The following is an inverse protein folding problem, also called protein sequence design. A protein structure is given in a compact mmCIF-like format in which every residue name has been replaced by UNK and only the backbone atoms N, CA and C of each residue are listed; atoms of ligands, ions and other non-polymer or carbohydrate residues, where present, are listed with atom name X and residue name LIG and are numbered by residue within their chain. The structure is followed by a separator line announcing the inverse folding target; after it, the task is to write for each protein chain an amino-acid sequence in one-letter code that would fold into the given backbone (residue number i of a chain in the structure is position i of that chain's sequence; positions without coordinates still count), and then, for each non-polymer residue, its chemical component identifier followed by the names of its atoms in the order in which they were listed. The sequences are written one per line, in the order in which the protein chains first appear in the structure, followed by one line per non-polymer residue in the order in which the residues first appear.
data_IF_319458885742
#
_entry.id   IF_319458885742
#
_cell.length_a   1.000
_cell.length_b   1.000
_cell.length_c   1.000
_cell.angle_alpha   90.00
_cell.angle_beta   90.00
_cell.angle_gamma   90.00
#
_symmetry.space_group_name_H-M   'P 1'
#
loop_
_entity.id
_entity.type
_entity.pdbx_description
1 polymer ?
#
# COMPACT_ATOMS: atom_id res chain seq x y z
N UNK A 1 30.66 -10.18 29.25
CA UNK A 1 30.57 -11.82 29.75
C UNK A 1 28.81 -11.55 30.30
N UNK A 2 27.82 -12.26 29.86
CA UNK A 2 26.38 -11.87 30.70
C UNK A 2 26.33 -12.61 31.50
N UNK A 3 25.91 -11.96 32.91
CA UNK A 3 25.52 -12.74 33.86
C UNK A 3 23.71 -12.78 33.93
N UNK A 4 23.21 -14.18 34.01
CA UNK A 4 21.60 -13.40 34.03
C UNK A 4 21.68 -14.12 35.83
N UNK A 5 20.47 -12.98 36.13
CA UNK A 5 20.49 -12.57 37.83
C UNK A 5 19.04 -11.75 37.76
N UNK A 6 18.35 -13.23 38.14
CA UNK A 6 16.85 -12.68 38.00
C UNK A 6 16.54 -12.62 39.71
N UNK A 7 16.18 -11.24 40.10
CA UNK A 7 15.63 -10.53 41.08
C UNK A 7 14.45 -9.27 41.03
N UNK A 8 13.56 -9.90 41.51
CA UNK A 8 11.98 -8.58 41.97
C UNK A 8 12.60 -8.02 42.60
N UNK A 9 12.82 -6.65 42.62
CA UNK A 9 13.27 -5.94 44.11
C UNK A 9 11.76 -5.21 43.99
N UNK A 10 10.49 -5.08 45.33
CA UNK A 10 9.76 -4.45 45.58
C UNK A 10 10.22 -2.91 46.01
N UNK A 11 9.68 -1.48 45.27
CA UNK A 11 9.76 -0.52 45.91
C UNK A 11 8.25 0.08 45.74
N UNK A 12 8.01 0.10 47.21
CA UNK A 12 6.43 0.94 47.61
C UNK A 12 6.48 2.39 47.96
N UNK A 13 6.12 3.08 46.60
CA UNK A 13 5.67 4.27 46.69
C UNK A 13 4.42 4.18 47.52
N UNK A 14 4.06 5.68 48.28
CA UNK A 14 3.34 5.83 49.31
C UNK A 14 1.80 6.50 47.87
N UNK A 15 0.78 6.06 48.46
CA UNK A 15 -0.49 6.50 47.85
C UNK A 15 -0.27 6.47 46.33
N UNK A 16 -1.60 5.26 46.09
CA UNK A 16 -2.24 4.67 44.48
C UNK A 16 -1.69 4.05 44.02
N UNK A 17 -2.43 2.58 43.65
CA UNK A 17 -1.90 1.30 43.32
C UNK A 17 -1.00 1.27 41.64
N UNK A 18 -0.07 0.98 41.91
CA UNK A 18 0.23 0.96 40.30
C UNK A 18 1.62 0.08 40.80
N UNK A 19 1.33 -0.92 39.35
CA UNK A 19 2.59 -2.08 39.42
C UNK A 19 3.11 -1.89 38.04
N UNK A 20 4.74 -1.80 38.23
CA UNK A 20 5.44 -2.24 36.97
C UNK A 20 6.28 -3.36 37.01
N UNK A 21 5.68 -4.23 36.41
CA UNK A 21 6.93 -5.40 35.85
C UNK A 21 7.98 -4.94 34.95
N UNK A 22 9.12 -5.05 35.65
CA UNK A 22 10.02 -4.98 34.59
C UNK A 22 10.46 -6.12 34.31
N UNK A 23 10.83 -6.73 32.74
CA UNK A 23 10.92 -7.72 32.13
C UNK A 23 11.95 -7.93 31.51
N UNK A 24 12.91 -7.38 31.37
CA UNK A 24 14.53 -7.27 31.23
C UNK A 24 15.23 -5.89 31.76
N UNK A 25 16.18 -6.29 32.10
CA UNK A 25 17.73 -5.39 32.70
C UNK A 25 18.60 -5.22 31.78
N UNK A 26 19.17 -4.64 31.01
CA UNK A 26 20.60 -4.80 29.86
C UNK A 26 21.81 -3.82 30.69
N UNK A 27 22.82 -4.40 30.90
CA UNK A 27 24.51 -3.57 31.69
C UNK A 27 25.09 -3.81 30.34
N UNK A 28 24.97 -2.19 29.67
CA UNK A 28 25.85 -2.10 29.20
C UNK A 28 27.30 -1.57 29.90
N UNK A 29 28.43 -2.02 29.82
CA UNK A 29 30.09 -1.91 30.68
C UNK A 29 30.51 -1.07 29.34
N UNK A 30 30.39 0.03 29.17
CA UNK A 30 31.44 0.92 28.52
C UNK A 30 32.56 1.76 29.10
N UNK A 31 33.92 1.19 28.50
CA UNK A 31 35.06 1.40 28.98
C UNK A 31 35.87 2.65 28.24
N UNK A 32 35.57 4.15 28.79
CA UNK A 32 36.50 4.89 28.05
C UNK A 32 37.53 5.26 28.59
N UNK A 33 38.74 5.47 28.16
CA UNK A 33 40.11 5.92 28.52
C UNK A 33 40.03 7.34 27.69
N UNK A 34 40.62 8.15 28.66
CA UNK A 34 41.14 9.45 28.37
C UNK A 34 40.11 10.57 28.22
N UNK A 35 40.11 11.84 28.56
CA UNK A 35 40.62 12.93 29.01
C UNK A 35 40.40 13.98 29.75
N UNK A 36 41.49 14.82 30.27
CA UNK A 36 41.45 15.95 31.00
C UNK A 36 40.96 15.94 32.52
N UNK A 37 42.13 16.61 32.60
CA UNK A 37 42.21 17.06 34.70
C UNK A 37 41.86 18.10 35.12
N UNK A 38 42.64 18.81 35.81
CA UNK A 38 43.13 18.40 37.54
C UNK A 38 42.88 19.63 38.96
N UNK A 39 42.31 19.04 39.85
CA UNK A 39 42.68 19.76 40.96
C UNK A 39 42.85 18.97 42.72
N UNK A 40 43.88 19.48 43.23
CA UNK A 40 43.85 19.25 44.68
C UNK A 40 43.84 18.12 45.69
N UNK A 41 44.98 17.72 46.28
CA UNK A 41 45.53 17.75 47.43
C UNK A 41 44.49 16.97 48.52
N UNK A 42 44.75 16.53 49.37
CA UNK A 42 46.21 15.23 49.72
C UNK A 42 45.53 14.48 50.77
N UNK A 43 46.45 13.20 50.74
CA UNK A 43 47.02 12.33 51.57
C UNK A 43 46.85 12.09 52.85
N UNK A 44 46.38 10.93 53.52
CA UNK A 44 46.91 10.45 54.42
C UNK A 44 45.99 9.15 54.85
N UNK A 45 46.51 7.59 55.28
CA UNK A 45 46.07 6.29 55.64
C UNK A 45 45.06 5.40 55.33
N UNK A 46 45.67 4.40 54.74
CA UNK A 46 45.43 2.82 54.57
C UNK A 46 45.48 2.20 56.26
N UNK A 47 45.35 0.98 56.24
CA UNK A 47 44.63 -0.01 55.40
C UNK A 47 43.28 -0.50 56.03
N UNK A 48 42.46 -1.29 54.96
CA UNK A 48 41.15 -2.45 55.27
C UNK A 48 39.65 -1.80 55.98
N UNK A 49 39.07 -1.80 55.09
CA UNK A 49 37.73 -2.64 54.21
C UNK A 49 36.72 -2.05 53.43
N UNK A 50 36.22 -3.16 52.46
CA UNK A 50 35.03 -3.02 51.52
C UNK A 50 34.96 -1.76 50.70
N UNK A 51 35.27 -1.89 49.72
CA UNK A 51 34.78 -1.22 48.80
C UNK A 51 33.57 -1.09 48.29
N UNK A 52 33.01 0.37 48.51
CA UNK A 52 31.54 0.83 48.43
C UNK A 52 31.96 1.51 47.25
N UNK A 53 31.58 0.77 45.83
CA UNK A 53 31.15 1.16 44.78
C UNK A 53 29.82 1.89 44.87
N UNK A 54 29.88 3.15 44.55
CA UNK A 54 28.74 3.96 44.06
C UNK A 54 28.27 3.50 42.27
N UNK A 55 27.32 2.99 42.67
CA UNK A 55 26.49 2.37 41.19
C UNK A 55 25.46 3.92 40.91
N UNK A 56 26.40 4.89 40.05
CA UNK A 56 25.10 5.72 39.56
C UNK A 56 24.28 5.12 38.68
N UNK A 57 22.83 5.13 39.15
CA UNK A 57 22.17 4.48 38.17
C UNK A 57 21.44 5.80 37.37
N UNK A 58 21.90 6.06 36.17
CA UNK A 58 20.96 7.10 35.16
C UNK A 58 19.97 6.05 34.85
N UNK A 59 18.70 6.15 35.23
CA UNK A 59 17.68 5.99 35.08
C UNK A 59 17.04 6.46 33.71
N UNK A 60 17.46 6.08 32.45
CA UNK A 60 16.49 6.55 31.45
C UNK A 60 15.23 5.87 31.54
N UNK A 61 14.14 7.31 32.02
CA UNK A 61 12.86 6.68 31.70
C UNK A 61 11.94 6.09 30.38
N UNK A 62 12.71 5.00 30.14
CA UNK A 62 11.52 4.32 28.90
C UNK A 62 10.43 4.15 29.74
N UNK A 63 9.39 5.17 28.73
CA UNK A 63 8.11 5.42 28.38
C UNK A 63 6.76 4.35 29.53
N UNK A 64 6.62 5.76 30.05
CA UNK A 64 5.14 5.72 30.71
C UNK A 64 4.47 5.13 30.23
N UNK A 65 3.67 3.64 30.30
CA UNK A 65 2.29 3.37 29.76
C UNK A 65 1.91 3.89 30.45
N UNK A 66 1.31 5.14 29.95
CA UNK A 66 -0.10 5.60 30.53
C UNK A 66 -1.68 4.72 30.08
N UNK A 67 -2.39 4.83 31.19
CA UNK A 67 -3.82 3.86 30.90
C UNK A 67 -4.65 4.12 29.65
N UNK A 68 -5.73 3.48 29.55
CA UNK A 68 -6.11 3.01 28.31
C UNK A 68 -7.48 4.09 28.90
N UNK A 69 -8.06 4.67 27.56
CA UNK A 69 -9.01 5.27 27.05
C UNK A 69 -8.01 7.19 26.75
N UNK A 70 -7.09 7.25 26.05
CA UNK A 70 -6.82 8.37 25.54
C UNK A 70 -6.80 7.67 23.73
N UNK A 71 -7.85 8.16 22.79
CA UNK A 71 -7.75 8.63 21.82
C UNK A 71 -6.65 8.96 21.45
N UNK A 72 -5.60 8.29 20.58
CA UNK A 72 -4.40 8.38 20.27
C UNK A 72 -4.74 9.37 18.61
N UNK A 73 -4.40 11.04 18.50
CA UNK A 73 -4.96 11.92 17.75
C UNK A 73 -3.48 11.39 16.72
N UNK A 74 -3.99 10.74 15.69
CA UNK A 74 -3.12 10.51 14.85
C UNK A 74 -2.60 10.82 12.95
N UNK A 75 -1.46 10.54 13.03
CA UNK A 75 -0.84 10.43 11.44
C UNK A 75 -1.92 9.73 10.59
N UNK A 76 -2.73 10.23 9.61
CA UNK A 76 -3.44 8.75 8.52
C UNK A 76 -2.67 8.81 7.27
N UNK A 77 -2.29 7.96 6.69
CA UNK A 77 -1.86 7.52 5.78
C UNK A 77 -2.85 6.76 4.05
N UNK A 78 -3.79 7.26 3.73
CA UNK A 78 -4.82 6.33 2.89
C UNK A 78 -4.03 6.48 1.54
N UNK A 79 -3.55 4.77 1.59
CA UNK A 79 -3.17 4.38 -0.19
C UNK A 79 -4.35 3.90 -0.85
N UNK A 80 -4.14 4.05 -2.17
CA UNK A 80 -5.10 3.22 -3.13
C UNK A 80 -5.06 3.13 -4.70
N UNK A 81 -5.08 2.45 -5.42
CA UNK A 81 -5.18 2.59 -6.60
C UNK A 81 -5.99 3.40 -7.40
N UNK A 82 -7.54 2.90 -6.64
CA UNK A 82 -8.90 3.49 -7.52
C UNK A 82 -9.10 4.72 -6.86
N UNK A 83 -9.11 6.02 -7.48
CA UNK A 83 -9.01 6.80 -6.95
C UNK A 83 -10.91 7.56 -6.44
N UNK A 84 -11.60 7.11 -6.99
CA UNK A 84 -13.12 6.91 -6.11
C UNK A 84 -12.91 6.30 -5.10
N UNK A 85 -12.63 4.98 -4.93
CA UNK A 85 -12.76 4.07 -3.47
C UNK A 85 -11.68 5.31 -2.32
N UNK A 86 -10.64 5.82 -2.96
CA UNK A 86 -9.85 6.86 -1.76
C UNK A 86 -10.80 7.72 -1.45
N UNK A 87 -11.08 8.70 -2.62
CA UNK A 87 -11.85 9.65 -2.20
C UNK A 87 -13.26 9.58 -1.40
N UNK A 88 -13.62 8.12 -1.23
CA UNK A 88 -14.56 7.72 -0.18
C UNK A 88 -14.19 7.67 1.37
N UNK A 89 -12.97 6.87 1.04
CA UNK A 89 -12.12 6.65 2.42
C UNK A 89 -11.89 7.98 3.18
N UNK A 90 -11.38 8.56 2.30
CA UNK A 90 -10.32 10.23 3.00
C UNK A 90 -12.07 11.03 3.45
N UNK A 91 -12.80 10.99 2.77
CA UNK A 91 -14.35 11.88 3.26
C UNK A 91 -14.78 10.91 4.13
N UNK A 92 -14.85 9.77 4.73
CA UNK A 92 -15.61 8.77 5.82
C UNK A 92 -14.63 9.30 6.55
N UNK A 93 -13.31 9.22 6.59
CA UNK A 93 -12.08 9.62 8.18
C UNK A 93 -12.21 10.70 8.59
N UNK A 94 -12.15 11.97 7.56
CA UNK A 94 -12.87 13.38 7.65
C UNK A 94 -13.88 13.36 8.59
N UNK A 95 -14.65 12.95 7.98
CA UNK A 95 -15.90 12.53 9.32
C UNK A 95 -15.99 12.31 10.59
N UNK A 96 -15.78 11.17 10.09
CA UNK A 96 -14.97 10.64 11.55
C UNK A 96 -14.06 11.80 12.79
N UNK A 97 -13.02 12.19 12.09
CA UNK A 97 -12.12 13.07 12.52
C UNK A 97 -12.84 14.50 13.18
N UNK A 98 -14.04 15.27 12.03
CA UNK A 98 -14.46 16.25 12.50
C UNK A 98 -15.47 15.89 13.14
N UNK A 99 -16.30 15.35 13.64
CA UNK A 99 -17.82 14.52 14.74
C UNK A 99 -18.59 15.77 14.13
N UNK A 100 -19.39 16.00 15.29
CA UNK A 100 -19.99 17.13 15.63
C UNK A 100 -19.75 18.42 15.03
N UNK A 101 -18.26 18.76 14.48
CA UNK A 101 -17.42 19.81 14.50
C UNK A 101 -18.07 20.49 13.19
N UNK A 102 -17.81 22.18 12.56
CA UNK A 102 -17.78 22.65 11.70
C UNK A 102 -16.80 22.48 10.72
N UNK A 103 -17.06 21.41 9.36
CA UNK A 103 -15.62 21.09 8.43
C UNK A 103 -14.94 22.82 7.86
N UNK A 104 -15.50 23.59 7.62
CA UNK A 104 -15.08 24.50 7.50
C UNK A 104 -13.66 25.50 8.21
N UNK A 105 -13.81 24.82 9.91
CA UNK A 105 -13.18 25.81 10.78
C UNK A 105 -11.99 24.68 11.30
N UNK A 106 -12.40 22.96 11.13
CA UNK A 106 -11.79 22.44 11.02
C UNK A 106 -10.80 22.31 10.17
N UNK A 107 -11.01 21.62 8.74
CA UNK A 107 -10.03 21.01 8.16
C UNK A 107 -9.38 22.02 7.17
N UNK A 108 -8.12 21.89 6.68
CA UNK A 108 -7.17 22.92 5.91
C UNK A 108 -7.30 20.98 5.12
N UNK A 109 -7.32 21.54 3.47
CA UNK A 109 -7.14 20.60 2.50
C UNK A 109 -6.11 21.42 1.28
N UNK A 110 -5.07 20.64 1.37
CA UNK A 110 -3.81 20.35 0.18
C UNK A 110 -3.71 19.99 -0.41
N UNK A 111 -4.76 20.41 -1.81
CA UNK A 111 -4.87 19.66 -3.34
C UNK A 111 -3.92 20.64 -4.06
N UNK A 112 -3.42 20.01 -5.52
CA UNK A 112 -3.51 20.43 -6.93
C UNK A 112 -1.56 20.37 -6.86
N UNK A 113 -1.40 21.33 -7.77
CA UNK A 113 0.11 20.31 -7.80
C UNK A 113 1.35 21.67 -7.32
N UNK A 114 0.40 22.32 -7.05
CA UNK A 114 1.14 24.02 -6.84
C UNK A 114 1.61 23.90 -5.06
N UNK A 115 1.08 23.26 -4.11
CA UNK A 115 1.40 23.39 -3.09
C UNK A 115 2.85 22.78 -2.32
N UNK A 116 3.45 23.19 -1.29
CA UNK A 116 4.56 22.19 -0.72
C UNK A 116 4.12 21.76 0.43
N UNK A 117 4.81 20.59 0.92
CA UNK A 117 5.00 19.92 2.19
C UNK A 117 5.19 21.43 3.30
N UNK A 118 6.10 21.70 3.23
CA UNK A 118 6.16 22.46 4.20
C UNK A 118 5.16 23.22 4.93
N UNK A 119 4.01 23.54 3.59
CA UNK A 119 2.76 24.36 4.44
C UNK A 119 1.83 23.49 5.15
N UNK A 120 2.25 22.38 5.01
CA UNK A 120 1.44 21.09 5.27
C UNK A 120 1.57 21.19 6.55
N UNK A 121 3.12 20.65 6.85
CA UNK A 121 3.83 20.54 8.14
C UNK A 121 3.22 21.84 9.11
N UNK A 122 3.32 23.02 8.38
CA UNK A 122 3.40 24.37 9.09
C UNK A 122 1.54 24.54 9.62
N UNK A 123 0.70 24.52 8.97
CA UNK A 123 -0.77 23.81 8.96
C UNK A 123 -0.74 23.22 10.58
N UNK A 124 -0.44 21.54 10.48
CA UNK A 124 -0.40 20.84 11.29
C UNK A 124 0.12 20.94 12.81
N UNK A 125 1.04 21.98 12.99
CA UNK A 125 1.90 22.41 13.53
C UNK A 125 1.33 23.41 14.29
N UNK A 126 -0.06 24.28 13.81
CA UNK A 126 -0.35 25.44 14.66
C UNK A 126 -1.68 25.14 14.98
N UNK A 127 -1.78 25.53 16.60
CA UNK A 127 -2.66 24.73 17.75
C UNK A 127 -4.59 25.65 16.54
N UNK A 128 -5.19 24.67 17.37
CA UNK A 128 -6.74 24.93 16.37
C UNK A 128 -6.84 26.26 17.00
N UNK A 129 -7.94 27.23 16.14
CA UNK A 129 -8.19 28.56 17.22
C UNK A 129 -9.80 28.00 16.39
N UNK A 130 -10.21 28.59 17.96
CA UNK A 130 -12.20 28.47 18.11
C UNK A 130 -12.75 26.58 18.08
N UNK A 131 -11.70 25.40 18.27
CA UNK A 131 -11.98 24.49 17.94
C UNK A 131 -10.97 23.57 18.78
N UNK A 132 -11.69 22.59 18.93
CA UNK A 132 -10.64 21.82 20.00
C UNK A 132 -9.57 20.61 18.81
N UNK A 133 -9.50 20.76 17.84
CA UNK A 133 -8.88 19.79 17.16
C UNK A 133 -8.55 20.76 15.31
N UNK A 134 -7.83 20.41 14.90
CA UNK A 134 -7.34 20.81 13.64
C UNK A 134 -7.33 19.15 12.65
N UNK A 135 -8.21 19.39 11.44
CA UNK A 135 -7.51 18.04 10.97
C UNK A 135 -6.50 18.80 9.11
N UNK A 136 -5.76 18.14 8.72
CA UNK A 136 -4.97 18.75 8.03
C UNK A 136 -4.58 17.68 6.78
N UNK A 137 -5.36 17.87 5.77
CA UNK A 137 -5.38 17.04 4.78
C UNK A 137 -4.08 17.30 3.60
N UNK A 138 -3.15 16.25 3.02
CA UNK A 138 -2.85 16.50 1.92
C UNK A 138 -2.48 15.66 0.58
N UNK A 139 -3.47 15.80 -0.53
CA UNK A 139 -3.47 15.20 -1.36
C UNK A 139 -2.10 14.77 -2.17
N UNK A 140 -1.95 13.71 -2.95
CA UNK A 140 -1.08 13.15 -4.23
C UNK A 140 0.61 13.33 -3.32
N UNK A 141 0.66 12.61 -1.85
CA UNK A 141 1.78 12.68 -1.41
C UNK A 141 2.80 12.31 -2.21
N UNK A 142 2.57 11.31 -2.96
CA UNK A 142 3.56 10.09 -3.79
C UNK A 142 4.06 10.72 -4.69
N UNK A 143 3.90 12.43 -5.03
CA UNK A 143 4.90 12.99 -5.84
C UNK A 143 5.90 13.48 -5.54
N UNK A 144 5.66 14.06 -4.01
CA UNK A 144 7.28 14.48 -3.42
C UNK A 144 8.57 13.30 -3.44
N UNK A 145 9.66 14.26 -3.29
CA UNK A 145 10.93 13.76 -3.68
C UNK A 145 11.55 13.32 -1.74
N UNK A 146 12.28 12.09 -1.72
CA UNK A 146 13.30 12.47 -0.51
C UNK A 146 13.38 13.13 -0.08
N UNK A 147 13.53 14.66 -0.18
CA UNK A 147 14.26 15.78 0.02
C UNK A 147 12.80 16.20 0.67
N UNK A 148 11.57 16.59 0.09
CA UNK A 148 10.74 17.78 0.49
C UNK A 148 9.80 16.54 1.93
N UNK A 149 10.41 15.49 1.33
CA UNK A 149 9.43 14.52 2.35
C UNK A 149 10.65 14.92 3.92
N UNK A 150 11.40 15.52 4.02
CA UNK A 150 11.95 15.57 5.59
C UNK A 150 11.40 16.34 6.35
N UNK A 151 11.09 17.21 6.26
CA UNK A 151 10.29 18.20 7.33
C UNK A 151 8.67 18.00 7.95
N UNK A 152 8.22 16.69 6.85
CA UNK A 152 7.06 15.97 7.02
C UNK A 152 7.48 14.57 8.23
N UNK A 153 8.43 14.19 8.14
CA UNK A 153 8.98 13.13 8.60
C UNK A 153 9.57 13.44 9.90
N UNK A 154 9.87 14.22 10.05
CA UNK A 154 10.16 14.90 11.34
C UNK A 154 9.02 15.22 12.39
N UNK A 155 8.01 15.92 11.58
CA UNK A 155 6.36 16.20 12.33
C UNK A 155 5.97 14.66 12.90
N UNK A 156 6.21 13.81 12.02
CA UNK A 156 5.41 12.46 12.70
C UNK A 156 6.28 11.79 13.43
N UNK A 157 7.04 12.35 13.89
CA UNK A 157 8.16 11.42 15.42
C UNK A 157 7.48 12.16 16.23
N UNK A 158 6.81 13.78 16.23
CA UNK A 158 6.63 14.14 17.38
C UNK A 158 5.37 14.97 16.98
N UNK A 159 3.82 14.21 16.13
CA UNK A 159 3.27 14.94 16.57
C UNK A 159 2.27 16.18 16.94
N UNK A 160 1.88 17.33 16.53
CA UNK A 160 0.60 17.90 17.82
C UNK A 160 -0.43 17.21 18.12
N UNK A 161 -0.70 17.25 19.75
CA UNK A 161 -2.06 16.14 20.00
C UNK A 161 -3.15 17.08 19.79
N UNK A 162 -3.10 18.09 19.06
CA UNK A 162 -4.60 19.01 18.81
C UNK A 162 -4.53 18.87 17.22
N UNK A 163 -3.53 18.26 16.28
CA UNK A 163 -3.83 18.37 15.40
C UNK A 163 -3.76 16.80 14.40
N UNK A 164 -4.94 15.97 13.34
CA UNK A 164 -4.88 14.90 12.89
C UNK A 164 -4.58 15.75 11.68
N UNK A 165 -3.51 14.80 11.18
CA UNK A 165 -3.12 14.69 9.53
C UNK A 165 -3.37 13.80 8.77
N UNK A 166 -3.78 13.86 7.70
CA UNK A 166 -4.49 12.88 6.93
C UNK A 166 -4.05 13.21 5.68
N UNK A 167 -2.72 12.33 4.98
CA UNK A 167 -1.84 12.25 3.76
C UNK A 167 -2.49 10.87 3.45
N UNK A 168 -2.77 11.26 1.81
CA UNK A 168 -3.72 10.97 0.40
C UNK A 168 -2.34 10.42 -0.57
N UNK A 169 -2.06 9.17 -0.67
CA UNK A 169 -1.42 8.38 -1.60
C UNK A 169 -1.88 7.90 -2.35
N UNK A 170 -2.24 8.42 -3.58
CA UNK A 170 -3.31 8.42 -4.72
C UNK A 170 -2.63 8.67 -5.99
N UNK A 171 -3.33 7.62 -7.34
CA UNK A 171 -3.31 8.29 -8.66
C UNK A 171 -1.72 7.83 -8.96
N UNK A 172 -0.54 8.91 -8.47
CA UNK A 172 0.57 8.95 -9.55
C UNK A 172 1.64 9.05 -8.70
N UNK A 173 2.68 8.34 -8.86
CA UNK A 173 4.22 8.62 -8.15
C UNK A 173 4.23 7.35 -7.38
N UNK A 174 5.30 6.97 -7.12
CA UNK A 174 5.98 5.94 -5.88
C UNK A 174 6.25 6.74 -4.58
N UNK A 175 4.90 5.81 -3.71
CA UNK A 175 4.52 5.95 -2.77
C UNK A 175 6.31 6.02 -1.71
N UNK A 176 6.88 6.70 -1.24
CA UNK A 176 8.28 6.58 -0.23
C UNK A 176 8.28 5.54 0.63
N UNK A 177 8.93 4.91 0.52
CA UNK A 177 9.18 3.75 1.94
C UNK A 177 9.31 4.48 3.33
N UNK A 178 10.06 5.35 2.99
CA UNK A 178 10.73 6.01 4.65
C UNK A 178 9.23 6.60 5.20
N UNK A 179 8.26 7.17 4.10
CA UNK A 179 7.24 8.09 4.66
C UNK A 179 5.96 6.57 5.20
N UNK A 180 5.76 5.80 4.24
CA UNK A 180 5.32 4.56 4.78
C UNK A 180 5.69 4.11 6.44
N UNK A 181 6.96 4.02 6.55
CA UNK A 181 7.39 3.45 7.73
C UNK A 181 7.41 4.25 8.85
N UNK A 182 7.70 5.33 8.44
CA UNK A 182 7.40 6.27 9.90
C UNK A 182 5.92 6.74 10.37
N UNK A 183 4.80 6.59 9.08
CA UNK A 183 3.73 6.41 9.81
C UNK A 183 3.45 5.07 10.10
N UNK A 184 3.62 4.04 9.86
CA UNK A 184 3.37 2.61 10.60
C UNK A 184 3.47 2.74 11.97
N UNK A 185 4.79 3.20 12.41
CA UNK A 185 5.59 3.49 13.62
C UNK A 185 4.75 4.26 14.59
N UNK A 186 4.41 5.86 14.07
CA UNK A 186 3.69 6.05 14.58
C UNK A 186 1.98 7.05 14.64
N UNK A 187 1.50 6.21 13.65
CA UNK A 187 0.00 6.22 13.31
C UNK A 187 -0.64 5.49 12.39
N UNK A 188 -1.80 5.30 11.58
CA UNK A 188 -1.98 4.55 10.81
C UNK A 188 -1.98 4.20 9.37
N UNK A 189 -2.06 3.58 8.68
CA UNK A 189 -2.12 2.80 7.26
C UNK A 189 -3.06 3.01 6.70
N UNK A 190 -3.93 3.38 5.97
CA UNK A 190 -5.11 2.42 5.46
C UNK A 190 -4.95 2.20 3.82
N UNK A 191 -5.00 1.15 3.58
CA UNK A 191 -4.92 0.59 2.15
C UNK A 191 -6.35 0.42 1.58
N UNK A 192 -7.06 1.19 0.72
CA UNK A 192 -7.97 1.16 0.51
C UNK A 192 -8.38 0.28 -1.28
N UNK A 193 -6.42 -0.51 -1.65
CA UNK A 193 -6.75 -1.06 -3.03
C UNK A 193 -7.34 -2.53 -2.86
N UNK A 194 -8.11 -2.82 -3.68
CA UNK A 194 -8.77 -3.98 -3.84
C UNK A 194 -8.14 -5.56 -3.82
N UNK A 195 -6.76 -4.98 -4.19
CA UNK A 195 -5.88 -6.27 -4.40
C UNK A 195 -6.10 -6.57 -5.41
N UNK A 196 -4.91 -7.95 -5.64
CA UNK A 196 -5.19 -8.51 -6.62
C UNK A 196 -6.40 -9.77 -6.63
N UNK A 197 -6.63 -9.91 -5.72
CA UNK A 197 -7.62 -11.15 -5.51
C UNK A 197 -8.97 -10.09 -4.66
N UNK A 198 -9.83 -9.15 -4.66
CA UNK A 198 -10.67 -8.59 -4.72
C UNK A 198 -11.92 -8.91 -4.23
N UNK A 199 -11.89 -10.79 -4.22
CA UNK A 199 -12.75 -10.99 -3.60
C UNK A 199 -13.59 -11.00 -1.86
N UNK A 200 -12.27 -11.08 -1.13
CA UNK A 200 -12.44 -10.72 -0.23
C UNK A 200 -13.12 -9.04 0.17
N UNK A 201 -11.96 -8.27 -0.45
CA UNK A 201 -12.81 -7.13 -0.33
C UNK A 201 -14.17 -6.44 -0.83
N UNK A 202 -14.52 -7.12 -1.78
CA UNK A 202 -16.16 -7.13 -2.35
C UNK A 202 -16.65 -7.46 -1.32
N UNK A 203 -16.60 -8.86 -0.83
CA UNK A 203 -17.16 -9.43 0.54
C UNK A 203 -17.43 -8.22 1.66
N UNK A 204 -16.49 -7.77 2.18
CA UNK A 204 -16.24 -6.98 3.13
C UNK A 204 -17.20 -5.57 2.98
N UNK A 205 -16.69 -5.34 1.53
CA UNK A 205 -17.63 -4.16 1.13
C UNK A 205 -19.17 -4.70 1.27
N UNK A 206 -19.77 -5.51 0.91
CA UNK A 206 -20.87 -5.93 1.04
C UNK A 206 -21.60 -6.16 2.35
N UNK A 207 -20.73 -6.75 3.19
CA UNK A 207 -21.38 -6.76 4.40
C UNK A 207 -21.24 -5.35 5.06
N UNK A 208 -20.09 -4.49 4.56
CA UNK A 208 -20.28 -3.15 5.51
C UNK A 208 -21.95 -2.32 5.06
N UNK A 209 -22.09 -2.40 3.62
CA UNK A 209 -23.37 -2.30 2.96
C UNK A 209 -24.45 -2.43 4.14
N UNK A 210 -24.57 -3.67 4.42
CA UNK A 210 -25.77 -4.55 5.38
C UNK A 210 -25.99 -5.66 4.10
N UNK A 211 -25.95 -5.72 3.49
CA UNK A 211 -26.37 -6.66 2.69
C UNK A 211 -25.68 -8.08 2.60
N UNK A 212 -26.65 -9.07 2.26
CA UNK A 212 -25.77 -10.18 1.86
C UNK A 212 -25.88 -11.15 0.38
N UNK A 213 -24.76 -11.89 0.47
CA UNK A 213 -24.71 -12.17 -1.46
C UNK A 213 -24.23 -13.59 -1.00
N UNK A 214 -24.91 -14.09 -2.72
CA UNK A 214 -24.13 -15.94 -2.07
C UNK A 214 -22.68 -15.76 -3.06
N UNK A 215 -21.93 -16.78 -2.39
CA UNK A 215 -20.22 -16.81 -2.72
C UNK A 215 -20.50 -16.50 -4.29
N UNK A 216 -20.82 -17.40 -5.11
CA UNK A 216 -20.98 -17.27 -6.12
C UNK A 216 -21.76 -15.99 -7.29
N UNK A 217 -22.12 -15.59 -6.81
CA UNK A 217 -22.57 -13.67 -7.41
C UNK A 217 -21.47 -12.73 -6.43
N UNK A 218 -20.64 -13.17 -5.50
CA UNK A 218 -19.57 -12.34 -5.12
C UNK A 218 -18.34 -12.39 -6.13
N UNK A 219 -18.25 -13.68 -6.19
CA UNK A 219 -17.26 -13.69 -7.04
C UNK A 219 -17.38 -13.93 -8.73
N UNK A 220 -18.78 -13.70 -8.93
CA UNK A 220 -18.97 -13.08 -10.41
C UNK A 220 -18.95 -11.18 -10.59
N UNK A 221 -19.28 -10.74 -9.88
CA UNK A 221 -19.34 -9.48 -9.07
C UNK A 221 -18.09 -8.94 -9.34
N UNK A 222 -17.40 -9.61 -8.61
CA UNK A 222 -15.66 -9.50 -8.60
C UNK A 222 -15.39 -9.76 -10.17
N UNK A 223 -15.40 -10.66 -10.55
CA UNK A 223 -14.74 -10.67 -12.26
C UNK A 223 -15.32 -9.88 -13.81
N UNK A 224 -16.66 -8.80 -12.93
CA UNK A 224 -17.50 -8.23 -13.91
C UNK A 224 -17.20 -7.13 -13.68
N UNK A 225 -16.60 -6.39 -12.38
CA UNK A 225 -16.13 -5.17 -12.03
C UNK A 225 -14.76 -4.70 -12.62
N UNK A 226 -13.88 -5.91 -12.32
CA UNK A 226 -12.78 -5.73 -13.07
C UNK A 226 -11.77 -4.88 -12.06
N UNK A 227 -11.44 -3.68 -13.23
CA UNK A 227 -10.54 -2.45 -12.46
C UNK A 227 -11.53 -1.86 -12.26
N UNK A 228 -12.50 -1.82 -12.29
CA UNK A 228 -13.62 -0.62 -12.12
C UNK A 228 -14.27 -0.60 -10.49
N UNK A 229 -13.89 -1.38 -9.88
CA UNK A 229 -14.12 -1.75 -8.47
C UNK A 229 -14.73 -0.20 -7.37
N UNK A 230 -14.48 0.94 -7.97
CA UNK A 230 -15.07 2.12 -7.53
C UNK A 230 -16.88 2.45 -7.48
N UNK A 231 -17.04 1.46 -8.69
CA UNK A 231 -18.71 1.01 -9.20
C UNK A 231 -19.29 0.81 -7.93
N UNK A 232 -18.56 -0.40 -7.02
CA UNK A 232 -19.34 -1.05 -6.54
C UNK A 232 -20.13 -0.13 -5.28
N UNK A 233 -20.02 1.23 -4.74
CA UNK A 233 -20.27 1.76 -3.71
C UNK A 233 -21.77 1.94 -4.18
N UNK A 234 -22.43 2.81 -5.79
CA UNK A 234 -23.40 2.96 -6.29
C UNK A 234 -23.72 1.52 -6.38
N UNK A 235 -23.14 0.72 -6.95
CA UNK A 235 -24.27 -0.76 -6.75
C UNK A 235 -24.85 -1.30 -5.74
N UNK A 236 -23.97 -1.21 -4.62
CA UNK A 236 -24.51 -1.61 -3.28
C UNK A 236 -25.88 -0.76 -2.67
N UNK A 237 -25.09 0.34 -2.71
CA UNK A 237 -26.54 1.88 -2.65
C UNK A 237 -28.08 1.20 -3.31
N UNK A 238 -27.47 1.19 -4.73
CA UNK A 238 -29.16 0.74 -5.62
C UNK A 238 -29.53 -0.44 -4.95
N UNK A 239 -28.87 -1.89 -4.68
CA UNK A 239 -29.16 -2.91 -4.13
C UNK A 239 -29.85 -3.14 -2.97
N UNK A 240 -29.28 -2.20 -2.11
CA UNK A 240 -29.77 -2.10 -1.09
C UNK A 240 -30.95 -1.32 -0.60
N UNK A 241 -31.35 -0.12 -1.53
CA UNK A 241 -32.51 0.45 -1.77
C UNK A 241 -33.54 -0.62 -2.26
N UNK A 242 -33.55 -1.43 -3.19
CA UNK A 242 -34.16 -2.63 -4.01
C UNK A 242 -34.43 -3.30 -3.10
N UNK A 243 -33.85 -4.21 -2.50
CA UNK A 243 -33.84 -5.40 -1.40
C UNK A 243 -33.41 -4.97 -0.13
N UNK A 244 -33.43 -4.22 0.39
CA UNK A 244 -33.48 -4.11 1.61
C UNK A 244 -32.38 -4.48 2.65
N UNK A 245 -32.91 -4.94 3.41
CA UNK A 245 -31.25 -5.63 4.51
C UNK A 245 -32.16 -6.97 4.81
N UNK A 246 -31.19 -7.95 4.87
CA UNK A 246 -31.27 -9.30 4.89
C UNK A 246 -31.32 -10.43 4.03
N UNK A 247 -32.12 -10.04 2.92
CA UNK A 247 -32.05 -10.92 2.23
C UNK A 247 -30.50 -11.26 1.31
N UNK A 248 -30.57 -12.97 1.04
CA UNK A 248 -28.96 -13.24 0.66
C UNK A 248 -29.50 -13.19 -1.32
N UNK A 249 -28.45 -12.32 -1.65
CA UNK A 249 -28.65 -11.77 -3.56
C UNK A 249 -27.95 -12.65 -4.12
N UNK A 250 -28.26 -13.59 -5.10
CA UNK A 250 -27.75 -14.33 -6.25
C UNK A 250 -27.28 -13.35 -7.21
N UNK A 251 -26.53 -14.02 -8.44
CA UNK A 251 -26.01 -13.06 -9.15
C UNK A 251 -27.10 -12.76 -10.69
N UNK A 252 -28.46 -13.61 -10.59
CA UNK A 252 -29.50 -13.26 -11.36
C UNK A 252 -30.10 -11.90 -10.58
N UNK A 253 -30.24 -12.00 -9.42
CA UNK A 253 -30.90 -10.47 -8.53
C UNK A 253 -30.06 -9.20 -8.86
N UNK A 254 -28.52 -9.54 -8.88
CA UNK A 254 -27.92 -8.33 -8.86
C UNK A 254 -27.28 -7.85 -10.45
N UNK A 255 -27.27 -9.07 -11.53
CA UNK A 255 -27.14 -8.95 -12.87
C UNK A 255 -27.85 -7.62 -13.60
N UNK A 256 -29.20 -7.22 -13.30
CA UNK A 256 -30.08 -5.94 -13.88
C UNK A 256 -29.16 -4.67 -13.42
N UNK A 257 -28.55 -4.74 -12.41
CA UNK A 257 -27.67 -3.47 -11.53
C UNK A 257 -26.48 -3.24 -12.11
N UNK A 258 -25.94 -4.07 -11.95
CA UNK A 258 -24.40 -4.25 -12.51
C UNK A 258 -23.95 -3.21 -13.98
N UNK A 259 -24.84 -3.15 -14.50
CA UNK A 259 -24.11 -2.58 -16.26
C UNK A 259 -23.47 -3.56 -16.60
N UNK A 260 -21.94 -2.48 -17.60
CA UNK A 260 -21.85 -3.08 -18.45
C UNK A 260 -20.71 -3.90 -18.24
N UNK A 261 -19.58 -4.56 -17.93
CA UNK A 261 -18.25 -5.18 -18.05
C UNK A 261 -17.26 -3.90 -17.50
N UNK A 262 -16.61 -4.19 -16.69
CA UNK A 262 -15.76 -3.32 -15.97
C UNK A 262 -14.07 -3.67 -17.29
N UNK A 263 -13.31 -2.17 -16.89
CA UNK A 263 -11.93 -2.61 -17.68
C UNK A 263 -11.24 -4.42 -16.90
N UNK A 264 -10.19 -4.58 -17.50
CA UNK A 264 -9.56 -6.03 -16.82
C UNK A 264 -7.90 -5.85 -16.87
N UNK A 265 -7.68 -5.97 -15.74
CA UNK A 265 -5.91 -5.97 -15.43
C UNK A 265 -4.90 -7.00 -16.86
N UNK A 266 -4.10 -5.79 -17.08
CA UNK A 266 -2.81 -6.51 -18.02
C UNK A 266 -2.77 -7.84 -17.99
N UNK A 267 -2.49 -8.51 -16.73
CA UNK A 267 -2.04 -10.31 -16.34
C UNK A 267 -3.03 -11.40 -16.84
N UNK A 268 -4.46 -10.80 -16.49
CA UNK A 268 -5.35 -11.77 -17.21
C UNK A 268 -5.80 -12.09 -18.52
N UNK A 269 -5.01 -10.79 -19.34
CA UNK A 269 -5.22 -11.20 -20.81
C UNK A 269 -3.88 -11.72 -21.19
N UNK A 270 -2.49 -11.50 -20.32
CA UNK A 270 -1.39 -12.08 -21.05
C UNK A 270 -1.83 -13.74 -20.69
N UNK A 271 -2.30 -14.37 -19.59
CA UNK A 271 -2.72 -15.39 -18.47
C UNK A 271 -3.59 -16.32 -20.02
N UNK A 272 -4.64 -15.81 -20.09
CA UNK A 272 -5.52 -16.23 -21.00
C UNK A 272 -4.73 -16.99 -22.14
N UNK A 273 -3.73 -15.61 -23.21
CA UNK A 273 -2.94 -16.08 -24.39
C UNK A 273 -2.14 -17.35 -24.13
N UNK A 274 -1.31 -17.17 -22.54
CA UNK A 274 -0.55 -18.13 -22.21
C UNK A 274 -0.88 -19.47 -22.33
N UNK A 275 -2.43 -19.82 -21.57
CA UNK A 275 -3.21 -20.90 -21.00
C UNK A 275 -3.77 -20.93 -22.46
N UNK A 276 -3.92 -20.68 -23.77
CA UNK A 276 -4.07 -20.62 -25.18
C UNK A 276 -5.78 -20.43 -25.40
N UNK A 277 -6.34 -20.37 -23.96
CA UNK A 277 -8.03 -19.76 -24.49
C UNK A 277 -7.75 -18.28 -25.42
N UNK A 278 -7.90 -18.64 -26.56
CA UNK A 278 -8.06 -17.49 -27.53
C UNK A 278 -9.51 -16.93 -27.01
N UNK A 279 -11.00 -17.46 -26.83
CA UNK A 279 -12.01 -17.29 -26.67
C UNK A 279 -12.44 -16.27 -25.07
N UNK A 280 -11.60 -16.32 -24.18
CA UNK A 280 -11.44 -15.36 -23.13
C UNK A 280 -10.13 -13.90 -23.70
N UNK A 281 -9.07 -14.40 -24.14
CA UNK A 281 -8.05 -13.83 -24.96
C UNK A 281 -8.90 -12.33 -25.65
N UNK A 282 -9.88 -12.87 -26.73
CA UNK A 282 -10.50 -11.70 -27.17
C UNK A 282 -11.33 -11.10 -26.25
N UNK A 283 -12.02 -11.93 -25.85
CA UNK A 283 -13.42 -11.16 -24.87
C UNK A 283 -12.42 -9.78 -23.42
N UNK A 284 -11.32 -10.73 -23.02
CA UNK A 284 -10.50 -9.36 -22.24
C UNK A 284 -9.60 -8.20 -23.23
N UNK A 285 -9.29 -8.89 -24.34
CA UNK A 285 -9.21 -7.34 -25.19
C UNK A 285 -10.14 -6.43 -25.27
N UNK A 286 -11.20 -7.06 -25.48
CA UNK A 286 -12.66 -6.12 -25.60
C UNK A 286 -13.02 -5.26 -24.56
N UNK A 287 -12.79 -6.04 -23.24
CA UNK A 287 -12.79 -5.04 -22.07
C UNK A 287 -11.69 -4.40 -21.89
N UNK A 288 -10.53 -4.53 -22.09
CA UNK A 288 -9.38 -3.81 -21.74
C UNK A 288 -9.92 -2.51 -23.00
N UNK A 289 -10.12 -2.13 -24.15
CA UNK A 289 -10.40 -1.32 -25.14
C UNK A 289 -11.32 -0.10 -24.58
N UNK A 290 -12.85 -1.50 -24.48
CA UNK A 290 -14.11 -0.57 -24.35
C UNK A 290 -14.03 0.05 -22.88
N UNK A 291 -14.18 -0.77 -21.83
CA UNK A 291 -14.94 -0.60 -20.61
C UNK A 291 -13.30 -0.25 -20.17
N UNK A 292 -12.07 -0.38 -20.44
CA UNK A 292 -10.88 0.01 -19.97
C UNK A 292 -10.23 1.24 -20.28
N UNK A 293 -11.05 1.73 -21.68
CA UNK A 293 -10.30 3.39 -22.70
C UNK A 293 -9.10 2.94 -22.79
N UNK A 294 -8.52 1.56 -23.09
CA UNK A 294 -7.04 1.39 -23.19
C UNK A 294 -6.94 1.40 -24.70
N UNK A 295 -6.34 2.21 -25.17
CA UNK A 295 -5.94 2.75 -27.09
C UNK A 295 -5.18 0.80 -27.28
N UNK A 296 -6.04 0.16 -28.83
CA UNK A 296 -5.00 -0.68 -28.84
C UNK A 296 -3.19 -0.60 -29.40
N UNK A 297 -2.57 0.37 -29.41
CA UNK A 297 -1.50 0.26 -29.24
C UNK A 297 -0.52 0.66 -27.26
N UNK A 298 -1.20 0.85 -27.08
CA UNK A 298 -1.25 0.54 -25.01
C UNK A 298 -1.52 -0.59 -24.83
N UNK A 299 -2.35 -1.85 -25.28
CA UNK A 299 -2.40 -3.60 -25.41
C UNK A 299 -1.14 -3.88 -26.21
N UNK A 300 -0.79 -3.39 -27.16
CA UNK A 300 0.62 -3.98 -27.45
C UNK A 300 1.50 -3.72 -26.86
N UNK A 301 1.77 -2.43 -26.16
CA UNK A 301 3.10 -2.24 -24.89
C UNK A 301 2.83 -3.44 -23.98
N UNK A 302 2.02 -3.36 -23.58
CA UNK A 302 1.68 -4.66 -22.55
C UNK A 302 1.83 -5.70 -22.96
N UNK A 303 1.88 -6.29 -24.01
CA UNK A 303 2.42 -7.72 -24.68
C UNK A 303 3.68 -7.72 -24.96
N UNK A 304 4.27 -6.77 -25.60
CA UNK A 304 5.64 -6.59 -25.95
C UNK A 304 6.37 -6.44 -24.14
N UNK A 305 5.73 -6.00 -23.74
CA UNK A 305 6.55 -5.82 -22.45
C UNK A 305 6.87 -7.21 -21.56
N UNK A 306 5.22 -8.01 -21.89
CA UNK A 306 5.52 -9.39 -21.45
C UNK A 306 6.54 -10.39 -22.06
N UNK A 307 6.11 -10.13 -23.44
CA UNK A 307 7.24 -11.09 -24.26
C UNK A 307 8.71 -10.74 -24.61
N UNK A 308 9.02 -9.84 -24.19
CA UNK A 308 10.47 -9.12 -24.23
C UNK A 308 11.29 -9.89 -23.04
N UNK A 309 9.94 -9.36 -21.57
CA UNK A 309 10.31 -10.08 -20.18
C UNK A 309 10.73 -11.80 -20.52
N UNK A 310 9.90 -12.60 -21.06
CA UNK A 310 10.07 -14.14 -21.59
C UNK A 310 11.45 -14.16 -22.48
N UNK A 311 11.30 -13.24 -23.32
CA UNK A 311 12.90 -13.31 -24.53
C UNK A 311 13.95 -13.41 -23.69
N UNK A 312 14.22 -12.49 -22.70
CA UNK A 312 15.37 -12.47 -21.87
C UNK A 312 16.20 -13.73 -21.15
N UNK A 313 15.03 -14.39 -21.24
CA UNK A 313 15.47 -15.64 -20.79
C UNK A 313 16.34 -16.87 -21.74
N UNK A 314 15.68 -16.39 -22.96
CA UNK A 314 16.75 -17.12 -24.23
C UNK A 314 17.82 -17.50 -23.92
N UNK A 315 18.50 -18.81 -23.86
CA UNK A 315 19.74 -18.91 -23.81
C UNK A 315 20.41 -18.58 -22.30
N UNK A 316 19.49 -18.29 -21.23
CA UNK A 316 19.36 -18.24 -19.80
C UNK A 316 19.43 -19.56 -19.08
N UNK A 317 20.20 -20.20 -18.50
CA UNK A 317 19.81 -21.33 -18.04
C UNK A 317 19.52 -21.16 -16.17
N UNK A 318 18.07 -20.21 -16.02
CA UNK A 318 17.37 -20.06 -15.18
C UNK A 318 16.68 -21.09 -14.82
N UNK A 319 16.59 -21.43 -13.48
CA UNK A 319 16.35 -22.81 -12.46
C UNK A 319 15.10 -22.39 -11.58
N UNK A 320 15.45 -21.25 -11.14
CA UNK A 320 14.80 -20.48 -10.02
C UNK A 320 14.56 -18.83 -10.08
N UNK A 321 13.36 -18.04 -8.97
CA UNK A 321 13.11 -16.89 -9.39
C UNK A 321 14.00 -16.13 -9.35
N UNK A 322 15.03 -16.42 -8.23
CA UNK A 322 16.55 -15.57 -7.89
C UNK A 322 16.98 -15.11 -9.58
N UNK A 323 17.34 -16.24 -10.28
CA UNK A 323 17.94 -16.30 -11.49
C UNK A 323 16.89 -15.42 -12.45
N UNK A 324 16.23 -16.02 -12.53
CA UNK A 324 15.18 -15.65 -13.27
C UNK A 324 14.92 -13.80 -13.66
N UNK A 325 15.00 -13.58 -11.78
CA UNK A 325 14.79 -11.85 -11.59
C UNK A 325 15.99 -11.14 -12.18
N UNK A 326 17.17 -11.95 -11.74
CA UNK A 326 18.41 -11.57 -12.46
C UNK A 326 18.52 -10.88 -13.77
N UNK A 327 17.83 -12.18 -14.40
CA UNK A 327 18.00 -11.93 -16.08
C UNK A 327 16.92 -11.11 -16.71
N UNK A 328 15.78 -11.06 -16.19
CA UNK A 328 14.81 -10.32 -16.58
C UNK A 328 14.67 -8.79 -16.17
N UNK A 329 14.79 -8.42 -15.01
CA UNK A 329 14.80 -7.12 -13.91
C UNK A 329 13.76 -7.60 -13.31
N UNK A 330 12.67 -8.56 -13.71
CA UNK A 330 11.72 -8.57 -12.63
C UNK A 330 12.04 -8.85 -11.20
N UNK A 331 11.23 -8.77 -10.28
CA UNK A 331 11.05 -9.08 -8.84
C UNK A 331 10.20 -9.56 -8.11
N UNK A 332 10.02 -11.05 -7.52
CA UNK A 332 9.09 -11.86 -6.84
C UNK A 332 8.61 -12.36 -8.15
N UNK A 333 6.97 -12.60 -7.87
CA UNK A 333 5.65 -13.58 -8.44
C UNK A 333 6.36 -13.28 -9.75
N UNK A 334 6.11 -11.84 -10.85
CA UNK A 334 6.61 -12.15 -12.07
C UNK A 334 7.76 -12.62 -12.59
N UNK A 335 8.62 -12.77 -12.11
CA UNK A 335 10.21 -13.19 -12.13
C UNK A 335 9.82 -15.22 -12.76
N UNK A 336 9.29 -15.04 -11.61
CA UNK A 336 8.76 -16.48 -11.61
C UNK A 336 8.16 -16.81 -12.48
N UNK A 337 7.30 -16.29 -12.97
CA UNK A 337 5.59 -16.66 -13.64
C UNK A 337 6.61 -16.40 -15.52
N UNK A 338 7.66 -15.29 -15.32
CA UNK A 338 8.06 -15.17 -16.83
C UNK A 338 9.22 -16.82 -17.09
N UNK A 339 9.76 -17.24 -15.91
CA UNK A 339 10.30 -18.09 -16.29
C UNK A 339 9.39 -19.83 -16.45
N UNK A 340 7.95 -19.65 -15.86
CA UNK A 340 7.10 -20.99 -16.02
C UNK A 340 6.44 -20.40 -17.67
N UNK A 341 6.59 -19.30 -18.07
CA UNK A 341 5.72 -18.87 -19.57
C UNK A 341 7.14 -19.00 -20.59
N UNK A 342 8.16 -18.82 -19.72
CA UNK A 342 9.68 -19.28 -20.92
C UNK A 342 9.94 -20.92 -21.24
N UNK A 343 9.60 -21.63 -20.73
CA UNK A 343 9.47 -22.90 -20.26
C UNK A 343 8.60 -23.72 -21.15
N UNK A 344 7.33 -23.31 -20.80
CA UNK A 344 6.20 -23.22 -21.44
C UNK A 344 6.68 -23.20 -23.23
N UNK A 345 6.99 -21.76 -23.73
CA UNK A 345 6.58 -21.76 -25.14
C UNK A 345 8.17 -21.96 -25.86
N UNK A 346 9.62 -22.01 -24.82
CA UNK A 346 10.48 -22.19 -25.70
C UNK A 346 10.95 -21.09 -26.38
N UNK A 347 12.51 -21.26 -26.54
CA UNK A 347 13.06 -19.96 -27.20
C UNK A 347 12.20 -19.55 -28.99
N UNK A 348 12.01 -21.07 -29.59
CA UNK A 348 12.05 -20.74 -31.27
C UNK A 348 10.33 -20.31 -31.07
N UNK A 349 9.40 -20.61 -29.87
CA UNK A 349 8.02 -19.84 -30.07
C UNK A 349 8.22 -18.53 -29.85
N UNK A 350 9.10 -17.92 -28.72
CA UNK A 350 9.35 -16.60 -27.92
C UNK A 350 9.60 -15.97 -28.99
N UNK A 351 10.59 -16.52 -29.81
CA UNK A 351 11.17 -15.24 -31.11
C UNK A 351 10.51 -15.44 -32.06
N UNK A 352 9.31 -16.45 -32.26
CA UNK A 352 8.02 -16.06 -33.41
C UNK A 352 6.96 -15.46 -32.65
N UNK A 353 6.75 -14.82 -31.42
CA UNK A 353 5.97 -14.36 -30.72
C UNK A 353 6.48 -12.95 -30.74
N UNK A 354 7.85 -11.80 -30.65
CA UNK A 354 8.37 -11.00 -30.82
C UNK A 354 8.18 -10.44 -32.34
N UNK A 355 8.09 -11.15 -33.39
CA UNK A 355 8.36 -11.45 -34.69
C UNK A 355 6.71 -10.72 -35.06
N UNK A 356 6.08 -11.47 -34.14
CA UNK A 356 4.29 -11.10 -34.70
C UNK A 356 4.19 -9.83 -33.72
N UNK A 357 4.72 -9.37 -32.56
CA UNK A 357 4.24 -8.41 -32.05
C UNK A 357 4.92 -7.57 -32.73
N UNK A 358 5.87 -7.47 -33.15
CA UNK A 358 6.88 -6.62 -34.25
C UNK A 358 5.79 -5.90 -35.92
N UNK A 359 5.63 -7.18 -36.22
CA UNK A 359 4.49 -7.00 -37.37
C UNK A 359 2.94 -5.99 -37.15
N UNK A 360 2.48 -6.31 -35.68
CA UNK A 360 1.36 -5.53 -35.72
C UNK A 360 1.88 -3.97 -34.92
N UNK A 361 2.96 -3.85 -34.61
CA UNK A 361 3.33 -2.40 -34.05
C UNK A 361 3.12 -1.79 -35.47
N UNK A 362 3.82 -1.86 -36.48
CA UNK A 362 3.98 -1.65 -37.81
C UNK A 362 2.24 -1.60 -38.51
N UNK A 363 1.44 -2.24 -38.28
CA UNK A 363 -0.02 -2.78 -38.52
C UNK A 363 -0.62 -1.66 -38.17
N UNK A 364 -0.60 -1.39 -36.45
CA UNK A 364 -1.07 -0.65 -36.03
C UNK A 364 -0.52 1.08 -36.16
N UNK A 365 0.65 1.11 -36.95
CA UNK A 365 0.61 2.25 -37.21
C UNK A 365 0.81 2.55 -39.18
N UNK A 366 0.24 2.06 -39.88
CA UNK A 366 -0.62 2.29 -41.15
C UNK A 366 0.31 1.36 -41.76
N UNK A 367 0.73 0.58 -41.40
CA UNK A 367 1.74 -0.53 -42.80
C UNK A 367 0.48 -1.48 -43.33
N UNK A 368 -1.08 -1.55 -42.96
CA UNK A 368 -1.90 -1.77 -43.63
C UNK A 368 -3.06 -1.36 -43.26
N UNK A 369 -4.26 -1.10 -44.31
CA UNK A 369 -5.38 -0.05 -43.77
C UNK A 369 -6.36 -1.19 -43.01
N UNK A 370 -5.96 -1.13 -41.65
CA UNK A 370 -6.89 -2.03 -40.74
C UNK A 370 -6.94 -1.45 -40.00
N UNK A 371 -8.37 -1.89 -39.43
CA UNK A 371 -8.89 -1.25 -37.93
C UNK A 371 -8.54 -1.47 -36.80
N UNK A 372 -7.60 -0.51 -35.70
CA UNK A 372 -6.73 -0.98 -35.03
C UNK A 372 -6.84 -2.30 -33.49
N UNK A 373 -8.08 -2.52 -33.78
CA UNK A 373 -8.78 -3.47 -32.68
C UNK A 373 -8.87 -5.09 -33.39
N UNK A 374 -8.80 -4.64 -34.88
CA UNK A 374 -8.69 -5.95 -35.54
C UNK A 374 -7.36 -6.37 -35.83
N UNK A 375 -6.02 -5.57 -35.71
CA UNK A 375 -5.11 -5.94 -36.07
C UNK A 375 -4.63 -6.28 -34.28
N UNK A 376 -4.75 -6.21 -33.75
CA UNK A 376 -4.85 -6.67 -32.04
C UNK A 376 -5.74 -8.09 -31.75
N UNK A 377 -6.62 -8.31 -32.21
CA UNK A 377 -7.55 -9.61 -32.41
C UNK A 377 -6.93 -10.80 -33.23
N UNK A 378 -6.01 -10.78 -34.41
CA UNK A 378 -5.13 -11.46 -35.13
C UNK A 378 -4.36 -11.89 -33.74
N UNK A 379 -3.64 -10.18 -34.01
CA UNK A 379 -2.09 -10.78 -32.70
C UNK A 379 -2.70 -11.95 -31.50
N UNK A 380 -3.56 -11.29 -30.85
CA UNK A 380 -4.49 -12.73 -29.89
C UNK A 380 -4.14 -13.50 -30.54
N UNK A 381 -4.95 -14.05 -31.22
CA UNK A 381 -5.41 -15.06 -31.91
C UNK A 381 -4.72 -15.80 -32.23
N UNK A 382 -3.44 -15.69 -32.88
CA UNK A 382 -2.02 -16.14 -33.31
C UNK A 382 -1.16 -16.42 -32.01
N UNK A 383 -0.99 -15.41 -30.89
CA UNK A 383 -0.50 -15.97 -29.88
C UNK A 383 -0.85 -16.96 -29.29
N UNK A 384 -2.48 -16.96 -29.06
CA UNK A 384 -2.63 -17.76 -28.13
C UNK A 384 -2.29 -19.54 -28.63
N UNK A 385 -2.38 -20.06 -30.45
CA UNK A 385 -1.64 -20.51 -30.90
C UNK A 385 -0.93 -21.37 -30.57
N UNK A 386 0.40 -20.35 -30.16
CA UNK A 386 1.89 -20.42 -29.61
C UNK A 386 1.91 -21.82 -28.56
N UNK A 387 2.21 -23.23 -28.67
CA UNK A 387 2.54 -24.22 -27.93
C UNK A 387 3.77 -24.70 -28.50
#
# INVERSE_FOLDING_TARGET
MVFRASSVALIQAHDEEAWIGVREVWLVVAVDRSSLAPSGICVEDRPDAAIARMICAVVVAVGARRGKNRVFMATHLLTGDNESILRTAVSDLVHELVGDGERSMIVDEFDGEEYELRLVVDAAQTMPFLTDKRVVIARQVSRFNADDLVPLLAYVENPLDSSDLVLVAGGTGRLSKKLSDAVKAMGTVHNTSPGRDNRKWLADQVSAAGLKMDRGATAQLATWLGEDAGRLDGILATLKSTYGAGEKLSFAQIEPFIGEAGGVPPWDLTDAIMDGDTTKALSLLGRMVHAGGRHPLQVMSILHSHYAGIAKLDGVEARNEDQAAAATGLKGFPAKKALQNYNKLGGANTKRAISWIAQADLDLRGAKDLEPELVMEVLIARLSKLR
#
